data_IF_514921842520
#
_entry.id   IF_514921842520
#
_cell.length_a   1.000
_cell.length_b   1.000
_cell.length_c   1.000
_cell.angle_alpha   90.00
_cell.angle_beta   90.00
_cell.angle_gamma   90.00
#
_symmetry.space_group_name_H-M   'P 1'
#
loop_
_entity.id
_entity.type
_entity.pdbx_description
1 polymer ?
#
# COMPACT_ATOMS: atom_id res chain seq x y z
N UNK A 1 26.18 4.47 11.36
CA UNK A 1 26.03 5.41 9.65
C UNK A 1 24.96 4.52 9.05
N UNK A 2 23.92 5.44 9.09
CA UNK A 2 22.26 4.69 8.42
C UNK A 2 22.51 4.73 6.68
N UNK A 3 22.04 4.10 6.34
CA UNK A 3 21.76 3.49 5.01
C UNK A 3 20.13 4.23 4.53
N UNK A 4 19.42 5.16 4.01
CA UNK A 4 18.55 5.59 4.14
C UNK A 4 18.35 5.98 2.23
N UNK A 5 17.12 5.19 2.18
CA UNK A 5 16.68 5.57 0.54
C UNK A 5 15.63 5.74 -0.01
N UNK A 6 15.37 7.13 -0.91
CA UNK A 6 14.83 8.01 -0.74
C UNK A 6 13.99 7.38 -1.99
N UNK A 7 12.75 7.49 -1.87
CA UNK A 7 12.04 6.98 -3.29
C UNK A 7 10.33 7.71 -3.27
N UNK A 8 10.55 8.44 -4.72
CA UNK A 8 9.73 9.34 -5.00
C UNK A 8 8.75 9.23 -6.19
N UNK A 9 7.66 10.43 -6.06
CA UNK A 9 6.79 10.23 -7.50
C UNK A 9 7.38 11.23 -8.23
N UNK A 10 7.09 11.30 -9.53
CA UNK A 10 7.38 11.84 -10.43
C UNK A 10 6.71 13.67 -10.05
N UNK A 11 5.95 13.74 -9.63
CA UNK A 11 4.99 14.83 -9.65
C UNK A 11 5.46 15.57 -7.95
N UNK A 12 6.75 16.80 -8.18
CA UNK A 12 7.14 17.07 -7.03
C UNK A 12 7.58 18.50 -7.45
N UNK A 13 6.82 18.97 -8.62
CA UNK A 13 7.11 20.48 -8.94
C UNK A 13 7.28 21.63 -8.39
N UNK A 14 5.94 21.35 -7.09
CA UNK A 14 5.63 22.33 -6.03
C UNK A 14 6.57 22.41 -4.99
N UNK A 15 7.47 21.78 -4.51
CA UNK A 15 8.26 21.46 -3.62
C UNK A 15 9.71 21.36 -3.87
N UNK A 16 10.14 22.04 -4.15
CA UNK A 16 11.66 22.26 -4.36
C UNK A 16 12.33 22.93 -3.36
N UNK A 17 11.57 23.69 -2.85
CA UNK A 17 12.27 24.43 -1.39
C UNK A 17 12.41 22.89 -0.24
N UNK A 18 10.96 22.33 -0.26
CA UNK A 18 11.13 21.57 1.30
C UNK A 18 12.21 19.96 0.58
N UNK A 19 12.47 19.79 -0.69
CA UNK A 19 13.28 18.95 -1.02
C UNK A 19 14.73 19.48 -0.75
N UNK A 20 14.93 20.42 -1.06
CA UNK A 20 16.25 21.11 -0.75
C UNK A 20 16.72 21.08 0.92
N UNK A 21 15.42 21.44 1.56
CA UNK A 21 15.73 21.75 3.28
C UNK A 21 15.74 20.01 3.93
N UNK A 22 14.92 19.11 3.00
CA UNK A 22 14.89 17.49 3.40
C UNK A 22 16.94 17.16 3.17
N UNK A 23 17.20 17.62 1.72
CA UNK A 23 18.57 17.10 1.32
C UNK A 23 19.04 17.70 2.29
N UNK A 24 19.15 18.91 2.34
CA UNK A 24 20.27 19.33 3.92
C UNK A 24 20.16 19.07 5.21
N UNK A 25 18.70 18.16 5.79
CA UNK A 25 19.39 17.57 6.92
C UNK A 25 19.50 16.40 6.97
N UNK A 26 19.47 15.65 5.89
CA UNK A 26 19.94 14.24 5.45
C UNK A 26 21.85 14.62 5.05
N UNK A 27 22.10 15.08 4.85
CA UNK A 27 23.81 15.86 4.39
C UNK A 27 24.05 15.46 5.42
N UNK A 28 24.62 14.68 6.42
CA UNK A 28 25.25 14.30 7.48
C UNK A 28 26.57 12.91 7.19
N UNK A 29 27.24 13.51 7.45
CA UNK A 29 28.48 12.49 7.90
C UNK A 29 28.07 11.15 7.75
N UNK A 30 27.10 10.68 8.96
CA UNK A 30 26.62 9.54 9.41
C UNK A 30 25.44 8.82 8.45
N UNK A 31 25.15 9.41 7.55
CA UNK A 31 23.89 8.99 6.49
C UNK A 31 24.08 8.81 5.26
N UNK A 32 24.27 7.79 4.65
CA UNK A 32 24.32 7.00 3.63
C UNK A 32 23.35 6.90 2.65
N UNK A 33 23.24 8.01 1.70
CA UNK A 33 21.89 8.48 0.98
C UNK A 33 21.74 7.59 -0.76
N UNK A 34 20.69 6.70 -0.43
CA UNK A 34 20.87 6.10 -1.81
C UNK A 34 18.88 6.72 -2.59
N UNK A 35 19.06 6.88 -4.27
CA UNK A 35 18.25 7.00 -4.30
C UNK A 35 17.57 6.43 -5.98
N UNK A 36 16.51 6.64 -6.41
CA UNK A 36 16.26 5.96 -8.06
C UNK A 36 16.56 6.83 -8.85
N UNK A 37 17.40 6.43 -9.86
CA UNK A 37 18.05 7.51 -10.51
C UNK A 37 17.03 8.24 -11.71
N UNK A 38 15.76 8.16 -11.77
CA UNK A 38 14.99 9.32 -12.03
C UNK A 38 14.42 9.84 -11.36
N UNK A 39 14.42 9.56 -9.83
CA UNK A 39 14.47 10.86 -8.70
C UNK A 39 15.86 11.94 -8.68
N UNK A 40 17.01 11.39 -8.95
CA UNK A 40 18.26 11.82 -9.22
C UNK A 40 17.96 12.81 -10.54
N UNK A 41 17.75 12.11 -10.97
CA UNK A 41 17.93 13.04 -12.48
C UNK A 41 16.71 13.90 -12.31
N UNK A 42 15.88 14.14 -11.52
CA UNK A 42 14.80 14.73 -11.78
C UNK A 42 15.30 16.47 -10.46
N UNK A 43 16.16 15.92 -9.52
CA UNK A 43 16.25 16.77 -8.61
C UNK A 43 17.37 17.54 -9.31
N UNK A 44 18.59 17.28 -9.98
CA UNK A 44 19.92 17.87 -10.73
C UNK A 44 19.71 18.82 -12.03
N UNK A 45 18.31 18.26 -12.62
CA UNK A 45 18.08 18.79 -13.52
C UNK A 45 16.43 19.82 -13.73
N UNK A 46 15.98 19.77 -12.84
CA UNK A 46 14.64 20.33 -12.62
C UNK A 46 14.51 21.39 -11.07
N UNK A 47 15.12 20.82 -10.33
CA UNK A 47 15.54 21.72 -9.67
C UNK A 47 16.97 22.12 -8.70
N UNK A 48 17.87 22.02 -9.71
CA UNK A 48 18.86 22.55 -9.53
C UNK A 48 19.68 22.14 -8.34
N UNK A 49 19.11 20.81 -7.23
CA UNK A 49 19.81 20.50 -6.07
C UNK A 49 20.38 19.02 -6.66
N UNK A 50 21.89 19.15 -6.14
CA UNK A 50 23.04 18.26 -6.15
C UNK A 50 23.41 17.56 -4.99
N UNK A 51 22.20 16.52 -3.93
CA UNK A 51 22.80 16.09 -3.40
C UNK A 51 24.07 14.82 -3.10
N UNK A 52 24.73 14.89 -2.65
CA UNK A 52 25.57 13.36 -2.36
C UNK A 52 25.11 12.16 -2.12
N UNK A 53 24.77 11.24 -2.92
CA UNK A 53 24.66 10.18 -2.96
C UNK A 53 25.89 9.30 -3.05
N UNK A 54 25.05 7.69 -1.96
CA UNK A 54 26.24 6.07 -2.21
C UNK A 54 25.92 5.71 -3.30
N UNK A 55 24.66 5.59 -4.28
CA UNK A 55 24.19 4.65 -5.07
C UNK A 55 22.74 4.83 -5.22
N UNK A 56 22.34 4.19 -6.91
CA UNK A 56 21.23 3.48 -6.92
C UNK A 56 20.73 3.01 -6.37
N UNK A 57 19.24 3.43 -6.03
CA UNK A 57 18.37 2.09 -5.52
C UNK A 57 17.97 1.36 -7.14
N UNK A 58 18.20 -0.27 -6.83
CA UNK A 58 17.94 -1.40 -7.97
C UNK A 58 17.11 -1.11 -8.74
N UNK A 59 16.23 -1.10 -9.94
CA UNK A 59 15.00 -0.85 -10.58
C UNK A 59 14.41 -2.20 -10.64
N UNK A 60 15.14 -3.60 -10.51
CA UNK A 60 14.62 -4.94 -10.45
C UNK A 60 13.64 -4.72 -9.49
N UNK A 61 13.35 -4.25 -8.49
CA UNK A 61 12.38 -4.54 -7.42
C UNK A 61 12.78 -5.86 -6.11
N UNK A 62 14.19 -5.97 -6.11
CA UNK A 62 14.90 -6.37 -5.13
C UNK A 62 14.95 -5.77 -3.99
N UNK A 63 14.85 -6.70 -3.06
CA UNK A 63 14.42 -6.13 -1.85
C UNK A 63 16.09 -5.11 -1.51
N UNK A 64 15.54 -4.36 -0.55
CA UNK A 64 16.47 -3.04 -0.42
C UNK A 64 16.88 -3.03 1.40
N UNK A 65 18.03 -3.58 1.56
CA UNK A 65 19.01 -3.45 2.58
C UNK A 65 19.47 -1.99 2.70
N UNK A 66 18.11 -1.22 4.15
CA UNK A 66 18.62 -0.17 4.41
C UNK A 66 17.71 -0.37 5.76
N UNK A 67 18.58 0.77 6.59
CA UNK A 67 18.30 1.17 7.85
C UNK A 67 16.44 2.14 7.93
N UNK A 68 16.38 2.83 7.05
CA UNK A 68 15.05 4.05 6.88
C UNK A 68 14.85 3.92 5.20
N UNK A 69 13.81 4.01 4.86
CA UNK A 69 13.25 4.44 3.35
C UNK A 69 12.01 5.09 3.62
N UNK A 70 12.74 6.26 3.03
CA UNK A 70 11.57 7.73 2.99
C UNK A 70 11.02 7.55 1.51
N UNK A 71 9.33 7.05 1.57
CA UNK A 71 8.55 7.65 0.63
C UNK A 71 8.19 9.48 0.71
N UNK A 72 8.53 9.97 -1.23
CA UNK A 72 7.94 11.49 -0.80
C UNK A 72 6.70 11.00 -1.83
N UNK A 73 5.94 11.49 -1.71
CA UNK A 73 4.54 11.20 -2.38
C UNK A 73 3.18 10.85 -1.94
N UNK A 74 2.45 10.55 -2.70
CA UNK A 74 1.14 10.18 -1.80
C UNK A 74 1.18 8.40 -1.64
N UNK A 75 0.32 7.83 -1.11
CA UNK A 75 0.28 6.42 -0.46
C UNK A 75 0.22 5.51 -1.65
N UNK A 76 0.32 5.89 -3.28
CA UNK A 76 0.83 4.96 -4.19
C UNK A 76 2.49 4.81 -4.13
N UNK A 77 3.14 5.83 -3.51
CA UNK A 77 4.15 5.92 -4.04
C UNK A 77 4.71 5.23 -2.64
N UNK A 78 3.82 5.51 -1.79
CA UNK A 78 4.56 4.22 -0.15
C UNK A 78 4.06 2.91 -0.17
N UNK A 79 3.25 2.33 -1.39
CA UNK A 79 2.89 1.09 -1.74
C UNK A 79 4.03 0.94 -2.35
N UNK A 80 5.23 1.62 -3.60
CA UNK A 80 5.89 1.37 -4.24
C UNK A 80 7.00 0.92 -3.42
N UNK A 81 7.20 1.91 -2.91
CA UNK A 81 8.47 1.99 -1.43
C UNK A 81 8.04 0.79 -0.51
N UNK A 82 7.05 0.24 -0.43
CA UNK A 82 6.91 -0.57 1.01
C UNK A 82 7.04 -1.66 0.49
N UNK A 83 7.01 -2.21 -0.83
CA UNK A 83 7.23 -3.90 -1.37
C UNK A 83 8.78 -4.21 -2.02
N UNK A 84 9.46 -2.79 -1.52
CA UNK A 84 10.57 -3.27 -1.46
C UNK A 84 11.40 -3.60 0.08
N UNK A 85 10.94 -3.30 0.72
CA UNK A 85 10.98 -3.92 2.06
C UNK A 85 10.14 -4.64 3.24
N UNK A 86 9.30 -5.17 2.66
CA UNK A 86 8.18 -6.26 3.31
C UNK A 86 8.89 -7.36 4.15
N UNK A 87 10.02 -7.91 3.52
CA UNK A 87 10.79 -9.09 3.87
C UNK A 87 11.70 -8.78 4.87
N UNK A 88 12.13 -7.61 4.67
CA UNK A 88 13.35 -7.01 5.74
C UNK A 88 12.53 -6.44 6.94
N UNK A 89 11.21 -5.79 6.84
CA UNK A 89 10.91 -4.92 7.99
C UNK A 89 11.20 -3.86 7.98
N UNK A 90 12.42 -3.07 7.16
CA UNK A 90 12.75 -1.89 7.36
C UNK A 90 11.40 -0.77 8.07
N UNK A 91 11.81 0.05 8.57
CA UNK A 91 10.71 1.36 8.53
C UNK A 91 10.88 2.14 7.52
N UNK A 92 9.24 2.50 7.04
CA UNK A 92 8.78 3.46 6.14
C UNK A 92 8.29 4.55 6.48
N UNK A 93 9.13 5.75 6.21
CA UNK A 93 8.47 7.20 6.33
C UNK A 93 7.82 8.10 5.28
N UNK A 94 6.41 7.64 5.17
CA UNK A 94 5.65 8.13 4.27
C UNK A 94 5.55 9.57 4.47
N UNK A 95 6.36 10.66 3.72
CA UNK A 95 6.35 12.22 3.07
C UNK A 95 5.32 12.53 2.42
N UNK A 96 3.65 12.97 2.78
CA UNK A 96 2.89 13.83 1.97
C UNK A 96 3.67 14.72 0.87
N UNK A 97 3.33 14.64 -0.56
CA UNK A 97 3.72 15.95 -1.24
C UNK A 97 2.50 16.43 -1.70
N UNK A 98 1.47 16.28 -1.54
CA UNK A 98 0.01 16.68 -1.80
C UNK A 98 -1.05 16.73 -0.80
N UNK A 99 -1.71 15.54 -1.89
CA UNK A 99 -3.61 15.22 -1.04
C UNK A 99 -3.29 14.59 0.23
N UNK A 100 -3.36 14.57 1.12
CA UNK A 100 -3.01 13.64 2.40
C UNK A 100 -3.68 12.12 2.12
N UNK A 101 -2.81 11.74 2.47
CA UNK A 101 -3.19 9.80 2.30
C UNK A 101 -3.55 9.12 3.63
N UNK A 102 -3.94 8.17 3.45
CA UNK A 102 -4.47 7.49 4.60
C UNK A 102 -2.90 6.35 5.30
N UNK A 103 -2.10 6.41 4.50
CA UNK A 103 -0.71 5.81 4.88
C UNK A 103 0.37 6.92 4.90
N UNK A 104 0.45 8.09 4.25
CA UNK A 104 1.36 9.14 4.20
C UNK A 104 0.24 10.22 4.43
N UNK A 105 0.17 10.12 6.32
CA UNK A 105 -0.58 11.09 7.25
C UNK A 105 -0.17 12.17 7.34
N UNK A 106 1.19 12.52 7.16
CA UNK A 106 1.84 14.01 7.48
C UNK A 106 2.36 14.53 6.08
N UNK A 107 1.98 15.94 6.00
CA UNK A 107 3.22 16.76 4.90
C UNK A 107 4.42 16.51 5.04
N UNK A 108 5.21 16.89 4.05
CA UNK A 108 6.59 17.04 3.91
C UNK A 108 7.14 18.69 5.08
N UNK A 109 6.50 19.32 5.06
CA UNK A 109 6.16 20.86 5.94
C UNK A 109 6.24 20.53 7.06
N UNK A 110 5.18 19.44 7.52
CA UNK A 110 4.67 19.36 9.28
C UNK A 110 5.78 17.96 9.68
N UNK A 111 6.88 17.41 8.66
CA UNK A 111 7.86 16.48 8.82
C UNK A 111 9.28 17.17 9.39
N UNK A 112 9.43 17.93 7.86
CA UNK A 112 10.73 18.41 8.27
C UNK A 112 11.49 19.10 9.63
N UNK A 113 10.67 20.02 10.20
CA UNK A 113 11.08 19.84 11.90
C UNK A 113 11.11 19.31 12.71
N UNK A 114 10.89 17.80 12.07
CA UNK A 114 10.34 16.38 13.46
C UNK A 114 11.68 15.97 12.76
N UNK A 115 12.21 15.83 11.20
CA UNK A 115 13.11 14.96 11.20
C UNK A 115 14.44 14.68 12.10
N UNK A 116 15.09 15.28 12.60
CA UNK A 116 15.57 14.52 13.27
C UNK A 116 15.75 13.70 14.42
N UNK A 117 14.14 13.39 15.19
CA UNK A 117 13.88 12.39 15.79
C UNK A 117 14.00 11.17 14.89
N UNK A 118 14.08 10.72 13.62
CA UNK A 118 14.48 9.73 13.09
C UNK A 118 15.91 9.56 13.57
N UNK A 119 16.62 10.38 13.97
CA UNK A 119 18.34 10.16 14.58
C UNK A 119 18.46 9.83 16.01
N UNK A 120 17.64 10.57 16.54
CA UNK A 120 17.39 10.78 17.54
C UNK A 120 16.75 9.39 18.62
N UNK A 121 16.11 8.38 17.55
CA UNK A 121 15.31 7.26 18.10
C UNK A 121 14.36 7.31 18.70
N UNK A 122 13.60 9.04 18.83
CA UNK A 122 12.75 9.44 19.09
C UNK A 122 11.06 9.23 18.66
N UNK A 123 10.91 7.98 17.31
CA UNK A 123 9.92 8.30 16.47
C UNK A 123 9.62 7.17 17.25
N UNK A 124 7.69 6.03 16.58
CA UNK A 124 7.26 5.62 16.79
C UNK A 124 7.08 4.68 15.83
N UNK A 125 7.02 3.27 15.90
CA UNK A 125 6.14 2.38 14.37
C UNK A 125 4.84 1.91 14.81
N UNK A 126 4.58 1.35 13.70
CA UNK A 126 3.45 0.52 13.95
C UNK A 126 3.65 -0.54 12.26
N UNK A 127 2.95 -2.20 12.82
CA UNK A 127 3.27 -3.12 12.18
C UNK A 127 2.04 -3.09 11.22
N UNK A 128 2.12 -3.15 9.99
CA UNK A 128 0.52 -3.24 9.48
C UNK A 128 0.58 -4.28 8.51
N UNK A 129 -0.36 -5.63 8.97
CA UNK A 129 -0.51 -6.59 7.99
C UNK A 129 -0.50 -6.68 6.34
N UNK A 130 0.12 -7.74 5.96
CA UNK A 130 -0.19 -7.90 4.74
C UNK A 130 -1.23 -9.26 3.89
N UNK A 131 -0.89 -9.13 2.87
CA UNK A 131 -1.79 -10.18 2.56
C UNK A 131 -0.37 -11.50 1.61
N UNK A 132 -0.65 -12.45 1.52
CA UNK A 132 0.13 -13.41 1.11
C UNK A 132 -0.85 -14.17 0.11
N UNK A 133 0.13 -13.99 -1.33
CA UNK A 133 -1.12 -14.46 -2.20
C UNK A 133 -0.32 -15.89 -3.14
N UNK A 134 -1.00 -17.50 -2.96
CA UNK A 134 -0.67 -18.38 -3.42
C UNK A 134 -1.68 -18.70 -5.33
N UNK A 135 -0.48 -18.76 -6.40
CA UNK A 135 -1.22 -19.16 -7.43
C UNK A 135 -0.89 -20.83 -7.75
N UNK A 136 -1.62 -21.75 -7.85
CA UNK A 136 -1.84 -23.36 -7.92
C UNK A 136 -0.21 -23.38 -6.70
N UNK A 137 -0.47 -23.00 -5.87
CA UNK A 137 0.49 -23.35 -4.67
C UNK A 137 1.97 -22.74 -4.79
N UNK A 138 2.03 -22.18 -5.78
CA UNK A 138 3.39 -21.58 -5.99
C UNK A 138 3.28 -19.87 -5.24
N UNK A 139 4.10 -19.15 -4.69
CA UNK A 139 3.90 -17.92 -4.42
C UNK A 139 4.12 -16.91 -5.32
N UNK A 140 3.27 -15.87 -5.16
CA UNK A 140 2.71 -14.63 -6.42
C UNK A 140 3.18 -13.57 -6.22
N UNK A 141 2.85 -12.93 -4.65
CA UNK A 141 3.41 -12.10 -4.28
C UNK A 141 2.67 -11.76 -3.03
N UNK A 142 3.16 -10.19 -2.69
CA UNK A 142 1.98 -9.68 -1.32
C UNK A 142 1.33 -8.58 -1.93
N UNK A 143 0.65 -8.15 -0.99
CA UNK A 143 -0.03 -7.03 -1.00
C UNK A 143 -0.30 -6.12 0.80
N UNK A 144 -0.44 -5.17 0.25
CA UNK A 144 -0.58 -4.09 1.73
C UNK A 144 -2.09 -3.87 1.59
N UNK A 145 -2.68 -2.99 0.85
CA UNK A 145 -4.22 -2.81 0.88
C UNK A 145 -5.36 -4.27 0.44
N UNK A 146 -4.97 -4.40 -0.82
CA UNK A 146 -5.79 -5.43 -1.30
C UNK A 146 -5.15 -6.58 -2.32
N UNK A 147 -6.20 -7.29 -2.51
CA UNK A 147 -5.89 -8.53 -3.97
C UNK A 147 -7.46 -8.62 -4.90
N UNK A 148 -7.29 -7.59 -5.14
CA UNK A 148 -8.82 -7.91 -6.36
C UNK A 148 -8.93 -9.32 -7.39
N UNK A 149 -9.52 -9.70 -7.58
CA UNK A 149 -9.77 -10.66 -8.78
C UNK A 149 -11.22 -10.12 -9.81
N UNK A 150 -10.78 -10.01 -11.06
CA UNK A 150 -11.62 -8.93 -11.52
C UNK A 150 -12.01 -9.27 -13.09
N UNK A 151 -13.18 -9.22 -13.45
CA UNK A 151 -13.35 -9.38 -15.11
C UNK A 151 -12.69 -8.35 -15.89
N UNK A 152 -12.26 -9.69 -16.72
CA UNK A 152 -11.14 -9.18 -18.17
C UNK A 152 -12.21 -7.99 -18.94
N UNK A 153 -13.80 -8.33 -19.46
CA UNK A 153 -14.28 -7.87 -20.30
C UNK A 153 -15.38 -7.56 -19.60
N UNK A 154 -16.37 -6.43 -20.41
CA UNK A 154 -16.98 -5.38 -20.12
C UNK A 154 -18.64 -6.25 -19.68
N UNK A 155 -18.77 -6.97 -20.94
CA UNK A 155 -20.10 -7.65 -21.25
C UNK A 155 -20.45 -8.81 -20.14
N UNK A 156 -19.92 -8.92 -19.71
CA UNK A 156 -19.77 -10.55 -18.73
C UNK A 156 -19.71 -10.52 -17.53
N UNK A 157 -20.18 -10.89 -16.33
CA UNK A 157 -19.87 -11.06 -15.08
C UNK A 157 -19.13 -12.43 -15.07
N UNK A 158 -18.33 -12.49 -13.90
CA UNK A 158 -17.61 -13.66 -13.47
C UNK A 158 -18.31 -14.54 -12.32
N UNK A 159 -17.69 -15.62 -12.54
CA UNK A 159 -18.27 -16.23 -10.91
C UNK A 159 -16.83 -16.72 -10.08
N UNK A 160 -16.98 -16.53 -8.65
CA UNK A 160 -15.83 -16.53 -7.99
C UNK A 160 -16.20 -17.38 -6.76
N UNK A 161 -15.67 -18.70 -7.16
CA UNK A 161 -16.06 -19.77 -5.67
C UNK A 161 -14.89 -19.61 -5.08
N UNK A 162 -15.78 -19.10 -3.82
CA UNK A 162 -15.14 -19.05 -2.65
C UNK A 162 -15.38 -20.14 -1.65
N UNK A 163 -14.03 -20.53 -0.71
CA UNK A 163 -14.04 -21.03 0.56
C UNK A 163 -13.02 -20.59 1.61
N UNK A 164 -13.65 -20.89 3.01
CA UNK A 164 -12.83 -20.26 4.17
C UNK A 164 -12.37 -22.24 4.88
N UNK A 165 -11.01 -22.15 4.88
CA UNK A 165 -10.56 -23.13 5.43
C UNK A 165 -11.06 -24.92 4.17
N UNK A 166 -11.68 -25.17 5.40
CA UNK A 166 -12.61 -26.47 4.68
C UNK A 166 -13.65 -26.12 3.84
N UNK A 167 -14.60 -24.97 4.32
CA UNK A 167 -15.97 -24.80 4.22
C UNK A 167 -15.84 -24.33 2.89
N UNK A 168 -16.92 -24.40 2.46
CA UNK A 168 -17.69 -23.61 1.10
C UNK A 168 -18.10 -22.04 1.83
N UNK A 169 -17.65 -21.06 1.42
CA UNK A 169 -18.18 -19.95 2.06
C UNK A 169 -19.48 -19.35 0.94
N UNK A 170 -19.17 -19.02 -0.38
CA UNK A 170 -19.91 -18.79 -1.12
C UNK A 170 -19.78 -18.64 -3.14
N UNK A 171 -20.40 -18.71 -3.73
CA UNK A 171 -20.40 -18.46 -5.07
C UNK A 171 -20.22 -17.15 -5.36
N UNK A 172 -19.94 -16.16 -5.91
CA UNK A 172 -20.37 -14.93 -6.12
C UNK A 172 -20.64 -14.72 -7.49
N UNK A 173 -21.76 -14.29 -8.18
CA UNK A 173 -21.43 -13.83 -9.80
C UNK A 173 -21.80 -12.15 -9.25
N UNK A 174 -19.94 -12.03 -9.98
CA UNK A 174 -20.49 -10.13 -10.09
C UNK A 174 -19.15 -9.76 -11.02
N UNK A 175 -18.65 -8.31 -10.79
CA UNK A 175 -17.67 -8.01 -11.51
C UNK A 175 -16.33 -8.00 -11.02
N UNK A 176 -16.26 -8.74 -9.86
CA UNK A 176 -14.81 -9.01 -8.94
C UNK A 176 -15.34 -8.89 -7.53
N UNK A 177 -14.13 -9.38 -6.89
CA UNK A 177 -14.12 -9.36 -5.71
C UNK A 177 -12.65 -8.25 -5.13
N UNK A 178 -12.89 -8.40 -4.20
CA UNK A 178 -11.52 -7.79 -3.68
C UNK A 178 -11.71 -8.50 -1.77
N UNK A 179 -10.27 -8.60 -1.75
CA UNK A 179 -10.06 -9.23 -0.44
C UNK A 179 -8.95 -8.17 0.46
N UNK A 180 -9.40 -7.70 1.02
CA UNK A 180 -8.35 -6.41 1.44
C UNK A 180 -8.13 -6.65 3.40
N UNK A 181 -7.06 -5.78 3.70
CA UNK A 181 -6.58 -5.88 4.90
C UNK A 181 -7.18 -4.64 5.76
N UNK A 182 -7.35 -4.43 6.93
CA UNK A 182 -7.85 -3.46 7.41
C UNK A 182 -6.77 -2.31 6.87
N UNK A 183 -5.58 -1.84 6.18
CA UNK A 183 -5.06 -0.90 5.19
C UNK A 183 -6.10 -0.51 4.25
N UNK A 184 -6.36 -1.38 3.97
CA UNK A 184 -7.36 -1.77 2.06
C UNK A 184 -8.67 -1.34 2.76
N UNK A 185 -8.82 -1.15 3.83
CA UNK A 185 -10.10 -0.60 3.87
C UNK A 185 -10.67 0.32 3.61
N UNK A 186 -9.83 1.07 3.63
CA UNK A 186 -9.84 2.51 3.05
C UNK A 186 -9.36 2.62 1.41
N UNK A 187 -9.12 1.77 1.00
CA UNK A 187 -8.19 1.94 -0.54
C UNK A 187 -9.87 1.03 -1.61
N UNK A 188 -9.50 0.59 -2.06
CA UNK A 188 -10.70 -0.15 -3.08
C UNK A 188 -11.56 -0.73 -2.65
N UNK A 189 -11.21 -1.18 -1.85
CA UNK A 189 -12.83 -1.99 -0.63
C UNK A 189 -13.49 -0.44 -0.35
N UNK A 190 -13.13 0.45 0.04
CA UNK A 190 -13.93 1.55 0.11
C UNK A 190 -15.12 2.08 -0.90
N UNK A 191 -14.41 2.10 -2.39
CA UNK A 191 -14.90 2.02 -3.64
C UNK A 191 -16.20 0.74 -3.67
N UNK A 192 -16.25 -0.15 -3.08
CA UNK A 192 -16.68 -1.19 -3.31
C UNK A 192 -18.05 -1.20 -2.01
N UNK A 193 -17.90 -0.11 -1.66
CA UNK A 193 -18.83 -0.50 -0.10
C UNK A 193 -19.10 -1.47 0.52
N UNK A 194 -17.45 -1.80 0.93
CA UNK A 194 -16.61 -2.13 1.87
C UNK A 194 -17.01 -1.15 3.45
N UNK A 195 -17.04 -2.01 4.52
CA UNK A 195 -16.73 -1.13 5.79
C UNK A 195 -15.29 -0.15 6.38
N UNK A 196 -15.27 0.69 6.82
CA UNK A 196 -13.81 1.16 6.75
C UNK A 196 -13.52 0.18 8.37
N UNK A 197 -12.40 -0.36 8.57
CA UNK A 197 -11.63 -0.68 9.51
C UNK A 197 -10.40 -0.01 10.28
N UNK A 198 -10.16 -0.21 11.33
CA UNK A 198 -9.33 0.57 12.17
C UNK A 198 -7.75 -0.39 11.92
N UNK A 199 -6.29 0.12 11.38
CA UNK A 199 -5.51 -0.67 11.00
C UNK A 199 -5.30 -1.85 11.99
N UNK A 200 -5.35 -1.70 13.30
CA UNK A 200 -5.06 -2.35 14.29
C UNK A 200 -5.88 -3.34 14.45
N UNK A 201 -7.48 -3.27 13.97
CA UNK A 201 -7.81 -4.97 13.93
C UNK A 201 -7.39 -6.18 13.11
N UNK A 202 -7.52 -7.31 13.73
CA UNK A 202 -6.97 -8.69 13.26
C UNK A 202 -8.25 -9.31 12.70
N UNK A 203 -8.28 -8.47 11.21
CA UNK A 203 -9.01 -9.32 10.14
C UNK A 203 -8.75 -9.03 8.65
N UNK A 204 -9.36 -9.35 8.07
CA UNK A 204 -9.40 -9.53 6.41
C UNK A 204 -10.98 -9.56 6.10
N UNK A 205 -10.66 -8.86 4.82
CA UNK A 205 -12.53 -8.21 4.42
C UNK A 205 -12.50 -8.98 2.95
N UNK A 206 -13.68 -9.45 2.92
CA UNK A 206 -14.30 -9.80 1.49
C UNK A 206 -15.19 -8.91 0.75
N UNK A 207 -15.17 -8.46 -0.14
CA UNK A 207 -16.38 -7.39 -0.54
C UNK A 207 -15.91 -7.44 -2.46
N UNK A 208 -17.98 -7.75 -2.73
CA UNK A 208 -17.85 -7.99 -3.69
C UNK A 208 -18.11 -6.63 -4.51
N UNK A 209 -17.52 -7.02 -5.76
CA UNK A 209 -17.90 -5.56 -6.67
C UNK A 209 -19.10 -5.95 -7.71
N UNK A 210 -20.06 -5.40 -7.87
CA UNK A 210 -21.60 -5.09 -8.47
C UNK A 210 -22.10 -6.70 -8.29
N UNK A 211 -22.31 -7.38 -7.46
CA UNK A 211 -22.66 -8.81 -7.54
C UNK A 211 -24.30 -8.65 -7.89
N UNK A 212 -24.47 -9.95 -8.65
CA UNK A 212 -25.49 -9.58 -9.26
C UNK A 212 -26.67 -9.85 -8.35
N UNK A 213 -26.62 -11.57 -7.19
CA UNK A 213 -27.32 -11.68 -6.12
C UNK A 213 -27.51 -9.46 -5.05
N UNK A 214 -28.70 -9.31 -4.53
CA UNK A 214 -28.98 -8.77 -3.95
C UNK A 214 -29.09 -8.69 -2.07
N UNK A 215 -28.80 -9.90 -1.84
CA UNK A 215 -28.17 -10.56 -0.66
C UNK A 215 -26.66 -10.44 -0.05
N UNK A 216 -26.11 -10.35 -1.19
CA UNK A 216 -24.38 -10.57 -0.74
C UNK A 216 -24.06 -8.97 -0.36
N UNK A 217 -22.97 -8.98 0.85
CA UNK A 217 -22.50 -8.03 1.81
C UNK A 217 -21.05 -8.45 1.55
N UNK A 218 -20.52 -7.31 1.91
CA UNK A 218 -18.95 -7.27 2.56
C UNK A 218 -18.70 -7.84 3.86
N UNK A 219 -17.67 -9.06 3.89
CA UNK A 219 -17.99 -9.98 5.09
C UNK A 219 -16.36 -9.64 5.56
N UNK A 220 -16.78 -9.60 6.80
CA UNK A 220 -15.24 -9.38 7.92
C UNK A 220 -14.98 -10.75 8.47
N UNK A 221 -13.99 -11.05 7.98
CA UNK A 221 -13.56 -12.47 8.66
C UNK A 221 -12.28 -12.59 9.64
N UNK A 222 -11.52 -13.25 10.50
CA UNK A 222 -10.52 -13.70 11.43
C UNK A 222 -9.32 -13.31 10.17
N UNK A 223 -8.20 -12.60 10.97
CA UNK A 223 -7.06 -12.85 9.73
C UNK A 223 -5.96 -13.91 9.55
N UNK A 224 -6.30 -14.87 10.67
CA UNK A 224 -5.74 -16.13 10.64
C UNK A 224 -6.32 -16.89 9.56
N UNK A 225 -7.70 -16.45 9.00
CA UNK A 225 -8.21 -17.33 7.81
C UNK A 225 -7.39 -17.54 6.79
N UNK A 226 -7.83 -18.90 6.14
CA UNK A 226 -7.66 -18.97 4.86
C UNK A 226 -8.21 -18.92 3.82
N UNK A 227 -8.01 -18.10 2.55
CA UNK A 227 -8.88 -17.59 1.31
C UNK A 227 -8.62 -18.55 0.56
N UNK A 228 -9.11 -19.18 0.05
CA UNK A 228 -9.52 -20.69 -1.64
C UNK A 228 -10.44 -19.51 -2.81
N UNK A 229 -9.97 -19.29 -3.87
CA UNK A 229 -10.65 -18.92 -4.89
C UNK A 229 -10.38 -19.89 -5.65
N UNK A 230 -11.24 -19.79 -6.72
CA UNK A 230 -11.08 -19.90 -8.06
C UNK A 230 -12.36 -19.47 -8.98
N UNK A 231 -11.83 -19.13 -10.29
CA UNK A 231 -13.06 -17.92 -10.77
C UNK A 231 -13.35 -19.02 -12.62
N UNK A 232 -14.42 -18.80 -12.42
CA UNK A 232 -14.85 -18.68 -13.65
C UNK A 232 -15.29 -17.76 -14.82
N UNK A 233 -14.84 -17.57 -15.91
CA UNK A 233 -15.31 -16.80 -16.83
C UNK A 233 -15.53 -16.93 -18.15
N UNK A 234 -16.57 -15.93 -19.59
CA UNK A 234 -16.51 -16.40 -20.22
C UNK A 234 -15.10 -16.84 -21.72
N UNK A 235 -14.89 -15.86 -21.04
CA UNK A 235 -13.14 -15.99 -22.23
C UNK A 235 -12.08 -16.49 -20.82
N UNK A 236 -12.11 -17.47 -20.21
CA UNK A 236 -11.32 -18.40 -19.71
C UNK A 236 -10.29 -17.71 -19.08
N UNK A 237 -10.60 -16.07 -18.98
CA UNK A 237 -9.19 -15.26 -18.16
C UNK A 237 -10.21 -14.36 -17.51
N UNK A 238 -9.10 -13.95 -16.18
CA UNK A 238 -9.71 -13.08 -16.02
C UNK A 238 -8.52 -11.88 -14.80
N UNK A 239 -8.53 -10.99 -14.61
CA UNK A 239 -7.19 -10.22 -13.78
C UNK A 239 -7.12 -10.79 -12.11
N UNK A 240 -6.09 -10.62 -12.08
CA UNK A 240 -5.61 -10.86 -10.41
C UNK A 240 -4.84 -9.06 -10.41
N UNK A 241 -5.39 -8.40 -9.22
CA UNK A 241 -4.42 -7.15 -8.47
C UNK A 241 -4.13 -6.94 -7.78
N UNK A 242 -2.78 -6.87 -7.60
CA UNK A 242 -2.30 -6.83 -6.13
C UNK A 242 -1.66 -5.38 -5.60
N UNK A 243 -2.67 -4.18 -5.25
CA UNK A 243 -2.12 -3.27 -4.31
C UNK A 243 -1.55 -2.18 -6.00
N UNK A 244 -2.67 -2.52 -7.32
CA UNK A 244 -2.80 -2.23 -8.30
C UNK A 244 -1.82 -2.42 -9.06
N UNK A 245 -1.23 -3.86 -8.90
CA UNK A 245 -0.24 -4.47 -10.16
C UNK A 245 -1.59 -5.18 -10.92
N UNK A 246 -2.15 -4.94 -12.10
CA UNK A 246 -2.63 -5.83 -12.77
C UNK A 246 -1.70 -7.28 -13.61
N UNK A 247 -1.95 -8.27 -13.29
CA UNK A 247 -1.73 -9.61 -14.24
C UNK A 247 -3.09 -10.39 -14.35
N UNK A 248 -2.93 -11.01 -15.85
CA UNK A 248 -4.00 -11.98 -16.32
C UNK A 248 -3.62 -13.37 -16.30
N UNK A 249 -4.90 -14.01 -15.28
CA UNK A 249 -4.88 -15.31 -14.83
C UNK A 249 -5.52 -16.12 -16.04
N UNK A 250 -5.45 -17.58 -16.45
CA UNK A 250 -6.32 -18.31 -16.69
C UNK A 250 -7.21 -18.59 -15.64
N UNK A 251 -8.46 -18.78 -16.10
CA UNK A 251 -9.43 -19.33 -14.90
C UNK A 251 -9.30 -21.22 -15.17
N UNK A 252 -9.45 -21.46 -13.59
CA UNK A 252 -9.11 -22.60 -13.08
C UNK A 252 -7.83 -22.39 -12.44
N UNK A 253 -7.48 -21.28 -12.21
CA UNK A 253 -6.18 -21.59 -11.31
C UNK A 253 -6.57 -21.32 -9.84
N UNK A 254 -5.89 -21.87 -8.83
CA UNK A 254 -6.22 -22.19 -7.72
C UNK A 254 -5.87 -20.71 -6.56
N UNK A 255 -6.56 -19.70 -6.47
CA UNK A 255 -5.86 -18.34 -5.74
C UNK A 255 -6.02 -18.80 -4.15
N UNK A 256 -5.03 -18.82 -3.34
CA UNK A 256 -4.70 -18.95 -2.39
C UNK A 256 -4.40 -18.12 -0.95
N UNK A 257 -5.16 -16.77 -0.72
CA UNK A 257 -5.03 -15.87 0.15
C UNK A 257 -5.04 -15.63 1.58
N UNK A 258 -3.96 -15.61 2.30
CA UNK A 258 -4.31 -15.81 3.81
C UNK A 258 -2.85 -14.33 4.50
N UNK A 259 -2.75 -14.09 5.60
CA UNK A 259 -2.17 -13.30 6.38
C UNK A 259 -0.78 -14.02 5.97
N UNK A 260 0.35 -12.65 5.37
CA UNK A 260 1.43 -12.83 5.50
C UNK A 260 1.69 -13.24 6.74
N UNK A 261 3.12 -14.00 6.67
CA UNK A 261 4.27 -13.66 7.75
C UNK A 261 4.99 -12.37 7.49
N UNK A 262 5.14 -11.69 7.23
CA UNK A 262 5.55 -10.62 6.60
C UNK A 262 4.70 -9.44 7.20
N UNK A 263 5.45 -8.10 7.59
CA UNK A 263 4.18 -6.64 7.94
C UNK A 263 5.19 -5.63 6.86
N UNK A 264 4.59 -4.48 7.30
CA UNK A 264 5.16 -3.33 6.72
C UNK A 264 5.30 -2.73 8.28
N UNK A 265 6.53 -1.82 8.34
CA UNK A 265 7.17 -1.30 9.47
C UNK A 265 6.64 0.22 9.11
N UNK A 266 5.72 0.83 9.22
CA UNK A 266 5.09 2.46 9.22
C UNK A 266 5.97 2.88 10.36
N UNK A 267 6.73 4.23 9.85
CA UNK A 267 7.14 5.03 10.72
C UNK A 267 6.31 6.31 10.99
N UNK A 268 6.48 6.76 12.47
CA UNK A 268 5.76 8.20 12.62
C UNK A 268 6.61 8.91 13.69
N UNK A 269 6.69 9.84 12.82
CA UNK A 269 7.98 10.87 13.54
C UNK A 269 7.37 11.90 14.65
N UNK A 270 6.14 11.73 15.00
CA UNK A 270 5.22 11.72 16.32
C UNK A 270 4.02 11.14 16.56
N UNK A 271 3.15 11.58 17.30
CA UNK A 271 1.55 11.04 17.53
C UNK A 271 0.96 10.95 15.93
N UNK A 272 0.77 9.91 15.94
CA UNK A 272 -0.43 9.80 15.04
C UNK A 272 -1.86 9.34 15.32
N UNK A 273 -2.86 10.17 14.68
CA UNK A 273 -4.50 9.54 14.73
C UNK A 273 -4.94 8.61 13.68
N UNK A 274 -5.38 8.08 13.03
CA UNK A 274 -6.27 7.48 12.57
C UNK A 274 -7.77 8.01 11.89
N UNK A 275 -8.23 8.23 13.40
CA UNK A 275 -9.36 8.83 13.23
C UNK A 275 -8.92 10.37 13.16
N UNK A 276 -8.00 11.07 12.95
CA UNK A 276 -7.99 12.38 12.56
C UNK A 276 -7.41 12.72 11.04
N UNK A 277 -6.79 11.24 10.74
CA UNK A 277 -7.04 11.55 9.03
C UNK A 277 -8.20 10.82 8.74
N UNK A 278 -9.26 9.94 8.87
CA UNK A 278 -10.42 9.81 8.48
C UNK A 278 -11.28 10.85 8.47
N UNK A 279 -11.49 11.88 9.61
CA UNK A 279 -12.31 12.79 9.61
C UNK A 279 -11.98 14.27 8.69
N UNK A 280 -10.22 14.48 8.53
CA UNK A 280 -9.80 15.58 7.68
C UNK A 280 -9.86 14.62 6.28
N UNK A 281 -9.51 13.39 5.66
CA UNK A 281 -9.94 12.96 4.78
C UNK A 281 -11.02 12.86 3.94
N UNK A 282 -11.98 12.25 4.52
CA UNK A 282 -13.77 11.67 4.50
C UNK A 282 -14.63 12.76 5.05
N UNK A 283 -13.57 13.95 5.20
CA UNK A 283 -14.87 15.37 5.44
C UNK A 283 -15.83 15.31 6.76
N UNK A 284 -15.64 13.97 7.17
CA UNK A 284 -16.12 13.70 8.57
C UNK A 284 -16.57 14.57 9.48
N UNK A 285 -17.92 14.67 9.92
CA UNK A 285 -17.95 15.80 11.23
C UNK A 285 -17.72 17.75 10.62
N UNK A 286 -17.36 17.81 8.91
CA UNK A 286 -17.36 19.01 8.53
C UNK A 286 -18.44 19.34 8.82
N UNK A 287 -18.73 21.04 8.55
CA UNK A 287 -20.08 21.52 8.45
C UNK A 287 -20.74 21.62 7.56
N UNK A 288 -22.36 20.70 7.54
CA UNK A 288 -23.02 21.25 6.49
C UNK A 288 -23.17 22.40 5.82
N UNK A 289 -22.23 22.56 5.02
CA UNK A 289 -22.59 24.49 4.41
C UNK A 289 -24.06 23.86 3.80
N UNK A 290 -24.74 25.12 4.62
CA UNK A 290 -26.34 25.22 4.57
C UNK A 290 -26.14 26.12 3.00
#
# INVERSE_FOLDING_TARGET
>A
MYKIALIASSHLAAHAAHLAELLHLLDRPDVSLWCDRSFHRTLTTDFDLHPTIAGYIPADYSPLDMDFVISLGGDGTLLRAARRVFAEGTPVLGLNMGRLGFLTDRSIQEALPLLSRLFDGTYTTERRMLLSVEVDGAHYGEALNDVALLKRETGSMITLHARLADAELASYECDGLVISTPSGSTAYSLSAYGPLMMPQVRAMLITPIAPHSLTMRPLVIPEDETIELTVSARNNTFLIVLDGQTKILPCGAKITIRKSVNSLCLLHLDSHSFTDTLRKKLLWAAPVRE
#
